data_IF_325691039297
#
_entry.id   IF_325691039297
#
_cell.length_a   1.000
_cell.length_b   1.000
_cell.length_c   1.000
_cell.angle_alpha   90.00
_cell.angle_beta   90.00
_cell.angle_gamma   90.00
#
_symmetry.space_group_name_H-M   'P 1'
#
loop_
_entity.id
_entity.type
_entity.pdbx_description
1 polymer ?
#
# COMPACT_ATOMS: atom_id res chain seq x y z
N UNK A 1 -27.08 21.34 26.23
CA UNK A 1 -27.46 21.67 24.85
C UNK A 1 -28.05 20.67 24.60
N UNK A 2 -29.04 21.49 23.85
CA UNK A 2 -30.60 21.17 23.69
C UNK A 2 -30.75 20.23 22.73
N UNK A 3 -31.92 19.44 23.31
CA UNK A 3 -32.09 18.06 22.65
C UNK A 3 -32.69 18.04 21.35
N UNK A 4 -33.69 19.11 21.27
CA UNK A 4 -34.08 19.73 19.79
C UNK A 4 -32.93 19.89 18.79
N UNK A 5 -31.88 20.30 18.97
CA UNK A 5 -30.80 20.24 17.98
C UNK A 5 -30.24 19.21 17.35
N UNK A 6 -30.62 18.07 18.38
CA UNK A 6 -29.89 16.47 17.91
C UNK A 6 -30.98 15.86 17.13
N UNK A 7 -32.29 16.38 17.38
CA UNK A 7 -33.47 15.77 16.39
C UNK A 7 -33.67 16.49 15.22
N UNK A 8 -33.16 17.43 15.26
CA UNK A 8 -33.03 18.21 13.54
C UNK A 8 -31.60 17.78 12.83
N UNK A 9 -31.24 17.60 13.14
CA UNK A 9 -29.71 16.76 12.44
C UNK A 9 -29.68 14.86 12.11
N UNK A 10 -31.02 14.63 13.30
CA UNK A 10 -31.15 13.21 12.39
C UNK A 10 -32.11 13.21 11.15
N UNK A 11 -33.17 14.18 11.45
CA UNK A 11 -34.09 14.28 10.57
C UNK A 11 -33.86 15.03 9.33
N UNK A 12 -32.68 15.71 8.53
CA UNK A 12 -32.11 16.11 7.87
C UNK A 12 -31.42 14.93 6.94
N UNK A 13 -30.67 13.96 8.00
CA UNK A 13 -29.77 12.48 6.99
C UNK A 13 -30.78 11.98 6.61
N UNK A 14 -32.05 11.93 6.99
CA UNK A 14 -33.64 10.93 6.46
C UNK A 14 -34.00 10.73 5.39
N UNK A 15 -33.84 12.31 5.04
CA UNK A 15 -34.89 12.95 4.06
C UNK A 15 -33.74 13.14 2.76
N UNK A 16 -32.20 13.00 3.18
CA UNK A 16 -32.00 12.80 1.52
C UNK A 16 -31.80 11.99 1.35
N UNK A 17 -32.21 10.45 1.87
CA UNK A 17 -31.69 9.08 1.23
C UNK A 17 -33.31 8.53 0.70
N UNK A 18 -34.26 9.34 0.94
CA UNK A 18 -35.45 8.57 -0.19
C UNK A 18 -36.56 9.55 -1.24
N UNK A 19 -35.24 10.29 -2.22
CA UNK A 19 -35.53 11.15 -3.07
C UNK A 19 -34.53 10.71 -4.28
N UNK A 20 -34.05 9.10 -4.66
CA UNK A 20 -33.51 9.04 -5.81
C UNK A 20 -34.42 8.07 -6.50
N UNK A 21 -35.17 8.50 -7.84
CA UNK A 21 -35.84 7.39 -8.40
C UNK A 21 -34.81 6.36 -8.62
N UNK A 22 -35.39 5.08 -8.02
CA UNK A 22 -35.13 4.15 -9.11
C UNK A 22 -35.19 4.12 -9.92
N UNK A 23 -33.93 4.35 -11.00
CA UNK A 23 -33.45 4.20 -12.58
C UNK A 23 -32.35 3.25 -12.33
N UNK A 24 -33.05 1.84 -12.51
CA UNK A 24 -31.85 0.80 -12.99
C UNK A 24 -30.64 1.45 -13.87
N UNK A 25 -29.49 1.81 -12.67
CA UNK A 25 -28.23 2.14 -13.11
C UNK A 25 -27.69 1.18 -14.09
N UNK A 26 -27.16 1.48 -14.27
CA UNK A 26 -26.21 0.02 -14.89
C UNK A 26 -25.09 0.55 -14.33
N UNK A 27 -24.63 -0.55 -13.65
CA UNK A 27 -23.26 -0.78 -12.60
C UNK A 27 -22.30 -0.50 -13.97
N UNK A 28 -21.28 0.22 -13.70
CA UNK A 28 -20.14 1.05 -14.09
C UNK A 28 -19.24 0.08 -14.20
N UNK A 29 -18.77 -0.33 -15.57
CA UNK A 29 -17.83 -1.00 -15.60
C UNK A 29 -16.19 -0.89 -15.14
N UNK A 30 -15.48 -1.90 -14.82
CA UNK A 30 -14.11 -1.66 -14.25
C UNK A 30 -13.26 -0.25 -14.91
N UNK A 31 -13.86 0.17 -15.87
CA UNK A 31 -13.08 1.17 -16.26
C UNK A 31 -13.81 2.67 -15.63
N UNK A 32 -14.73 2.32 -15.48
CA UNK A 32 -16.11 3.56 -14.98
C UNK A 32 -15.75 3.32 -13.53
N UNK A 33 -15.67 2.73 -13.06
CA UNK A 33 -15.17 1.90 -11.51
C UNK A 33 -13.73 2.68 -10.79
N UNK A 34 -12.73 2.34 -11.79
CA UNK A 34 -11.55 3.51 -11.65
C UNK A 34 -11.82 4.91 -11.88
N UNK A 35 -12.56 5.66 -13.03
CA UNK A 35 -12.48 6.61 -13.38
C UNK A 35 -13.51 7.24 -12.43
N UNK A 36 -14.46 6.70 -11.76
CA UNK A 36 -15.44 7.29 -10.65
C UNK A 36 -14.91 7.08 -9.27
N UNK A 37 -13.80 6.34 -8.72
CA UNK A 37 -12.70 6.31 -7.89
C UNK A 37 -11.95 7.29 -7.96
N UNK A 38 -11.62 8.10 -8.90
CA UNK A 38 -10.28 8.97 -9.56
C UNK A 38 -11.27 10.67 -9.77
N UNK A 39 -12.72 10.44 -9.76
CA UNK A 39 -13.42 11.36 -9.93
C UNK A 39 -13.76 12.01 -8.22
N UNK A 40 -14.13 10.99 -7.27
CA UNK A 40 -14.59 11.19 -6.10
C UNK A 40 -13.25 11.48 -5.17
N UNK A 41 -11.61 11.41 -5.94
CA UNK A 41 -10.53 12.01 -5.27
C UNK A 41 -10.36 13.76 -5.94
N UNK A 42 -10.37 14.12 -6.84
CA UNK A 42 -10.57 15.40 -7.40
C UNK A 42 -11.21 16.10 -6.33
N UNK A 43 -12.16 15.96 -5.45
CA UNK A 43 -13.05 16.77 -4.45
C UNK A 43 -11.90 16.88 -3.44
N UNK A 44 -11.46 18.58 -2.99
CA UNK A 44 -11.11 18.85 -1.75
C UNK A 44 -11.29 18.41 -0.53
N UNK A 45 -10.53 17.10 -0.06
CA UNK A 45 -11.18 16.26 1.59
C UNK A 45 -10.73 17.20 2.36
N UNK A 46 -11.97 17.86 3.08
CA UNK A 46 -11.82 18.05 4.50
C UNK A 46 -10.88 16.98 5.16
N UNK A 47 -9.58 17.09 6.13
CA UNK A 47 -8.80 16.30 6.87
C UNK A 47 -8.89 16.36 7.82
N UNK A 48 -9.93 15.20 7.82
CA UNK A 48 -10.18 14.20 9.08
C UNK A 48 -9.10 13.67 9.64
N UNK A 49 -7.96 13.57 10.82
CA UNK A 49 -6.62 13.73 11.18
C UNK A 49 -7.32 11.60 11.13
N UNK A 50 -6.69 10.89 10.09
CA UNK A 50 -6.94 9.42 9.91
C UNK A 50 -5.85 9.07 10.91
N UNK A 51 -5.83 8.27 11.80
CA UNK A 51 -4.93 7.50 12.94
C UNK A 51 -4.28 6.86 11.80
N UNK A 52 -2.53 7.15 11.87
CA UNK A 52 -1.95 5.76 11.12
C UNK A 52 -1.37 4.74 11.68
N UNK A 53 -1.89 3.93 10.11
CA UNK A 53 -1.63 2.41 10.61
C UNK A 53 -0.62 2.28 10.73
N UNK A 54 -0.10 1.68 11.84
CA UNK A 54 1.11 1.54 12.52
C UNK A 54 1.32 -0.11 11.44
N UNK A 55 2.28 0.45 10.85
CA UNK A 55 3.11 -0.75 10.11
C UNK A 55 3.62 -1.97 11.11
N UNK A 56 3.93 -2.94 10.72
CA UNK A 56 4.29 -3.84 11.44
C UNK A 56 6.22 -3.38 12.33
N UNK A 57 6.24 -3.82 13.59
CA UNK A 57 7.60 -3.42 13.94
C UNK A 57 8.59 -3.69 12.82
N UNK A 58 9.10 -3.01 11.91
CA UNK A 58 10.29 -3.22 11.47
C UNK A 58 11.50 -3.36 12.47
N UNK A 59 12.59 -4.05 12.16
CA UNK A 59 13.24 -4.84 13.10
C UNK A 59 14.10 -3.14 12.45
N UNK A 60 14.83 -1.92 13.76
CA UNK A 60 15.59 -1.27 13.36
C UNK A 60 16.55 -1.79 13.93
N UNK A 61 17.25 -2.11 12.61
CA UNK A 61 19.06 -2.45 12.89
C UNK A 61 20.04 -1.06 13.90
N UNK A 62 20.07 -1.31 14.77
CA UNK A 62 21.37 -0.50 15.58
C UNK A 62 22.38 -0.80 15.05
N UNK A 63 22.59 0.55 14.56
CA UNK A 63 24.34 0.74 13.45
C UNK A 63 24.95 0.74 14.85
N UNK A 64 26.29 0.47 14.90
CA UNK A 64 27.61 0.72 15.35
C UNK A 64 28.24 2.09 14.84
N UNK A 65 28.26 2.24 13.30
CA UNK A 65 28.81 3.43 13.20
C UNK A 65 27.28 4.15 12.18
N UNK A 66 27.36 4.97 12.81
CA UNK A 66 26.33 6.78 12.28
C UNK A 66 27.23 7.47 11.12
N UNK A 67 27.07 7.93 10.29
CA UNK A 67 27.94 9.10 9.25
C UNK A 67 26.95 10.14 10.12
N UNK A 68 25.78 10.19 10.53
CA UNK A 68 25.25 11.48 10.80
C UNK A 68 24.50 12.50 10.08
N UNK A 69 23.68 11.51 9.23
CA UNK A 69 22.69 12.54 8.29
C UNK A 69 22.00 13.51 8.64
N UNK A 70 21.49 13.09 9.72
CA UNK A 70 20.52 14.43 10.62
C UNK A 70 21.01 13.22 12.02
N UNK A 71 20.82 15.00 12.94
CA UNK A 71 21.07 14.69 14.14
C UNK A 71 20.24 16.10 14.83
N UNK A 72 19.36 15.05 15.47
CA UNK A 72 17.96 15.67 16.86
C UNK A 72 18.64 15.73 17.93
N UNK A 73 18.46 17.12 18.26
CA UNK A 73 18.72 16.79 19.77
C UNK A 73 17.64 16.81 20.81
N UNK A 74 18.05 16.16 21.83
CA UNK A 74 16.39 15.44 22.85
C UNK A 74 16.36 16.30 23.65
N UNK A 75 15.67 16.38 24.44
CA UNK A 75 15.41 17.52 25.31
C UNK A 75 16.35 16.11 26.66
N UNK A 76 16.61 17.49 27.75
CA UNK A 76 17.20 17.10 29.05
C UNK A 76 16.59 16.62 29.20
N UNK A 77 16.56 14.76 29.89
CA UNK A 77 16.34 14.04 31.20
C UNK A 77 15.49 12.89 29.85
N UNK A 78 15.22 12.76 28.76
CA UNK A 78 14.63 11.74 27.72
C UNK A 78 15.35 10.96 27.82
N UNK A 79 14.52 9.70 28.54
CA UNK A 79 15.98 8.75 27.93
C UNK A 79 15.34 8.04 26.74
N UNK A 80 15.88 6.66 26.34
CA UNK A 80 15.67 5.87 25.09
C UNK A 80 14.00 5.13 25.28
N UNK A 81 13.07 5.32 26.14
CA UNK A 81 11.93 5.02 26.48
C UNK A 81 10.87 5.95 26.22
N UNK A 82 11.32 7.06 26.04
CA UNK A 82 10.79 8.12 25.73
C UNK A 82 10.72 8.63 24.34
N UNK A 83 11.34 8.02 23.50
CA UNK A 83 11.29 8.19 22.06
C UNK A 83 11.08 7.03 21.41
N UNK A 84 10.12 7.21 20.27
CA UNK A 84 9.91 6.29 19.74
C UNK A 84 10.01 6.88 17.77
N UNK A 85 10.68 6.02 17.34
CA UNK A 85 10.99 5.97 16.01
C UNK A 85 9.76 5.30 15.26
N UNK A 86 8.90 5.39 14.04
CA UNK A 86 8.30 4.68 12.98
C UNK A 86 8.44 5.53 11.70
N UNK A 87 8.12 4.74 10.83
CA UNK A 87 7.63 4.98 9.34
C UNK A 87 6.21 5.02 8.71
N UNK A 88 6.01 5.67 7.99
CA UNK A 88 5.04 5.28 6.65
C UNK A 88 5.78 5.37 5.42
N UNK A 89 5.99 3.89 4.86
CA UNK A 89 6.45 3.70 3.60
C UNK A 89 5.49 4.24 2.43
N UNK A 90 3.85 4.13 2.94
CA UNK A 90 2.97 4.78 2.05
C UNK A 90 3.25 6.38 1.47
N UNK A 91 3.69 6.85 2.43
CA UNK A 91 3.84 8.32 2.52
C UNK A 91 5.45 8.84 2.79
N UNK A 92 6.41 7.93 2.75
CA UNK A 92 7.80 7.97 2.62
C UNK A 92 7.85 8.81 3.85
N UNK A 93 7.24 8.92 4.65
CA UNK A 93 7.21 9.85 6.11
C UNK A 93 8.13 9.41 7.39
N UNK A 94 9.33 9.60 7.97
CA UNK A 94 9.78 8.99 8.97
C UNK A 94 9.32 9.90 10.18
N UNK A 95 8.54 9.09 11.16
CA UNK A 95 8.02 9.86 12.49
C UNK A 95 9.21 9.82 14.04
N UNK A 96 9.52 10.46 14.63
CA UNK A 96 10.09 10.70 15.58
C UNK A 96 9.37 11.52 16.89
N UNK A 97 8.73 10.68 17.42
CA UNK A 97 7.98 10.69 18.26
C UNK A 97 8.98 10.90 19.97
N UNK A 98 8.68 12.31 20.80
CA UNK A 98 9.56 12.61 21.58
C UNK A 98 8.78 13.03 22.63
N UNK A 99 8.46 12.85 23.99
CA UNK A 99 7.88 12.66 25.59
C UNK A 99 8.78 14.49 25.60
N UNK A 100 7.88 15.42 24.56
CA UNK A 100 7.67 16.55 25.13
C UNK A 100 6.22 17.13 24.73
N UNK A 101 6.46 19.00 25.45
CA UNK A 101 5.45 19.57 25.39
C UNK A 101 5.43 20.50 25.00
N UNK A 102 7.07 20.68 24.21
CA UNK A 102 7.61 22.09 23.77
C UNK A 102 6.66 22.33 22.74
N UNK A 103 5.96 23.67 22.63
CA UNK A 103 5.40 24.13 21.16
C UNK A 103 6.14 24.17 19.65
N UNK A 104 7.31 24.42 19.41
CA UNK A 104 8.19 24.94 18.79
C UNK A 104 9.70 24.02 18.97
N UNK A 105 9.46 22.85 18.61
CA UNK A 105 10.60 22.12 18.75
C UNK A 105 12.21 22.78 18.10
N UNK A 106 12.21 23.10 16.62
CA UNK A 106 13.17 23.57 16.38
C UNK A 106 13.89 25.00 16.94
N UNK A 107 13.01 26.20 17.52
CA UNK A 107 13.08 27.09 17.90
C UNK A 107 14.40 26.71 19.27
N UNK A 108 14.07 25.23 20.30
CA UNK A 108 14.62 25.12 21.41
C UNK A 108 15.29 24.11 21.37
N UNK A 109 15.58 23.22 20.39
CA UNK A 109 16.64 22.19 19.89
C UNK A 109 16.79 22.06 18.65
N UNK A 110 18.43 21.75 18.35
CA UNK A 110 19.41 22.03 17.45
C UNK A 110 18.74 20.42 16.35
N UNK A 111 18.33 20.83 15.40
CA UNK A 111 18.69 19.85 14.36
C UNK A 111 19.54 20.57 13.44
N UNK A 112 20.99 19.52 13.22
CA UNK A 112 21.87 19.71 12.24
C UNK A 112 21.67 18.42 11.13
N UNK A 113 23.12 18.69 10.57
CA UNK A 113 22.96 17.29 9.65
C UNK A 113 22.75 18.08 7.82
N UNK A 114 23.30 17.26 7.08
CA UNK A 114 22.84 17.55 5.18
C UNK A 114 22.28 16.38 4.92
N UNK A 115 21.41 16.38 4.50
CA UNK A 115 21.03 14.83 2.84
C UNK A 115 20.30 15.62 2.04
N UNK A 116 20.20 15.14 1.51
CA UNK A 116 19.60 15.50 0.00
C UNK A 116 18.35 14.44 -0.14
N UNK A 117 18.43 13.41 0.81
CA UNK A 117 17.69 12.63 0.85
C UNK A 117 16.27 13.16 1.57
N UNK A 118 15.98 13.80 2.27
CA UNK A 118 15.36 15.06 3.12
C UNK A 118 14.65 15.67 1.95
N UNK A 119 12.93 15.31 2.19
CA UNK A 119 12.30 16.56 1.50
C UNK A 119 12.05 17.81 2.68
N UNK A 120 11.27 17.41 3.48
CA UNK A 120 10.65 18.22 4.63
C UNK A 120 11.22 17.71 6.21
N UNK A 121 10.82 18.86 6.98
CA UNK A 121 11.05 18.74 8.24
C UNK A 121 10.20 19.23 8.80
N UNK A 122 8.94 18.08 9.42
CA UNK A 122 7.85 19.55 10.19
C UNK A 122 7.53 18.77 11.59
N UNK A 123 6.97 19.62 12.40
CA UNK A 123 6.73 19.39 13.84
C UNK A 123 5.80 19.74 14.56
N UNK A 124 4.94 18.59 15.34
CA UNK A 124 3.21 19.55 15.55
C UNK A 124 3.35 18.15 16.97
N UNK A 125 2.30 18.79 17.41
CA UNK A 125 2.00 18.30 19.20
C UNK A 125 1.06 17.24 18.70
N UNK A 126 1.17 15.85 19.80
CA UNK A 126 0.01 15.02 19.55
C UNK A 126 0.31 13.78 20.53
N UNK A 127 -1.38 14.27 21.64
CA UNK A 127 -1.00 13.20 23.01
C UNK A 127 -0.35 13.45 24.11
N UNK A 128 0.23 14.76 23.80
CA UNK A 128 1.28 15.33 24.94
C UNK A 128 2.59 14.88 24.54
N UNK A 129 3.07 14.96 23.14
CA UNK A 129 4.26 14.22 22.99
C UNK A 129 4.42 15.18 21.45
N UNK A 130 6.00 15.65 21.81
CA UNK A 130 6.20 16.42 20.42
C UNK A 130 6.22 15.48 18.86
N UNK A 131 6.24 15.22 17.78
CA UNK A 131 6.27 14.74 16.70
C UNK A 131 7.38 15.78 15.61
N UNK A 132 8.07 15.24 15.47
CA UNK A 132 9.51 15.42 14.15
C UNK A 132 8.81 14.24 13.30
N UNK A 133 8.33 15.02 11.89
CA UNK A 133 7.65 14.45 10.75
C UNK A 133 9.24 14.44 9.79
N UNK A 134 10.00 13.40 9.28
CA UNK A 134 10.81 13.73 8.62
C UNK A 134 10.27 13.53 6.83
N UNK A 135 9.67 13.89 5.99
CA UNK A 135 9.11 13.57 4.94
C UNK A 135 10.39 13.14 4.19
N UNK A 136 10.26 12.07 3.58
CA UNK A 136 11.56 11.89 2.60
C UNK A 136 11.15 11.89 1.05
N UNK A 137 12.04 12.30 -0.14
CA UNK A 137 12.31 12.50 -1.39
C UNK A 137 11.84 11.26 -2.07
N UNK A 138 12.55 10.11 -1.94
CA UNK A 138 12.44 8.92 -1.93
C UNK A 138 12.25 8.17 -0.87
N UNK A 139 11.55 6.56 -1.17
CA UNK A 139 12.03 5.43 0.16
C UNK A 139 13.12 5.11 0.45
N UNK A 140 13.29 5.45 1.81
CA UNK A 140 14.76 4.81 2.27
C UNK A 140 14.61 4.05 3.31
N UNK A 141 15.51 2.82 4.01
CA UNK A 141 15.53 2.47 4.62
C UNK A 141 16.16 3.08 6.01
N UNK A 142 16.17 3.10 7.49
CA UNK A 142 17.12 4.10 8.14
C UNK A 142 17.69 3.03 9.17
N UNK A 143 18.64 3.69 9.86
CA UNK A 143 19.16 3.20 11.19
C UNK A 143 19.11 4.56 11.83
N UNK A 144 19.12 3.90 13.34
CA UNK A 144 19.42 5.23 14.50
C UNK A 144 20.07 5.19 15.52
N UNK A 145 20.71 5.79 16.38
CA UNK A 145 21.35 5.67 17.70
C UNK A 145 21.13 7.24 18.44
N UNK A 146 20.61 6.74 19.92
CA UNK A 146 20.60 7.59 20.77
C UNK A 146 22.48 7.36 21.56
N UNK A 147 22.60 8.65 21.50
CA UNK A 147 23.97 9.28 22.03
C UNK A 147 24.03 10.37 22.32
N UNK A 148 24.58 10.73 23.47
CA UNK A 148 25.22 11.58 24.30
C UNK A 148 23.77 13.00 24.28
N UNK A 149 22.65 12.59 24.39
CA UNK A 149 21.50 13.70 24.14
C UNK A 149 21.14 14.50 22.82
N UNK A 150 21.55 13.26 21.93
CA UNK A 150 20.79 13.31 20.77
C UNK A 150 20.64 11.94 19.72
N UNK A 151 19.63 11.76 19.11
CA UNK A 151 19.33 11.19 18.03
C UNK A 151 19.58 11.65 16.64
N UNK A 152 21.06 10.51 16.19
CA UNK A 152 21.33 10.65 15.27
C UNK A 152 20.85 9.94 13.93
N UNK A 153 20.05 9.78 12.95
CA UNK A 153 19.45 9.01 12.15
C UNK A 153 20.34 9.05 10.89
N UNK A 154 21.03 7.84 9.93
CA UNK A 154 21.45 7.76 8.36
C UNK A 154 19.98 6.88 7.92
N UNK A 155 20.03 7.18 6.97
CA UNK A 155 18.79 7.04 5.42
C UNK A 155 20.04 5.97 4.47
N UNK A 156 19.28 4.78 4.25
CA UNK A 156 19.81 4.00 3.54
C UNK A 156 19.12 3.76 2.06
N UNK A 157 19.25 3.98 0.52
CA UNK A 157 19.09 3.35 -0.54
C UNK A 157 18.70 1.70 -0.37
N UNK A 158 17.24 0.96 -0.62
CA UNK A 158 16.84 -0.32 -0.44
C UNK A 158 17.80 -1.14 -1.35
N UNK A 159 18.49 -0.63 -2.50
CA UNK A 159 19.09 -1.43 -3.01
C UNK A 159 20.91 -1.41 -2.48
N UNK A 160 20.75 -0.38 -1.95
CA UNK A 160 22.79 -1.26 -0.65
C UNK A 160 21.98 -1.79 0.57
N UNK A 161 21.00 -2.35 0.76
CA UNK A 161 20.64 -3.55 1.36
C UNK A 161 20.59 -4.89 0.65
N UNK A 162 19.29 -4.53 -0.50
CA UNK A 162 18.43 -5.74 -1.31
C UNK A 162 18.76 -5.86 -2.32
N UNK A 163 19.74 -7.09 -2.93
CA UNK A 163 19.63 -7.36 -4.43
C UNK A 163 18.27 -7.02 -4.87
N UNK A 164 17.10 -7.06 -4.94
CA UNK A 164 16.04 -6.57 -5.29
C UNK A 164 14.83 -6.33 -4.44
N UNK A 165 14.26 -5.33 -4.60
CA UNK A 165 12.45 -4.50 -4.25
C UNK A 165 11.88 -4.30 -4.70
N UNK A 166 10.74 -5.31 -4.40
CA UNK A 166 9.44 -5.79 -4.97
C UNK A 166 8.32 -4.81 -4.13
N UNK A 167 7.65 -4.12 -5.04
CA UNK A 167 6.47 -3.59 -4.12
C UNK A 167 5.05 -4.52 -4.56
N UNK A 168 4.76 -4.79 -3.51
CA UNK A 168 3.21 -5.46 -3.71
C UNK A 168 2.03 -4.80 -2.82
N UNK A 169 0.62 -4.66 -3.64
CA UNK A 169 -0.48 -3.87 -3.89
C UNK A 169 -1.51 -4.78 -3.19
N UNK A 170 -2.41 -4.52 -2.17
CA UNK A 170 -3.63 -5.06 -1.91
C UNK A 170 -4.40 -4.11 -2.46
N UNK A 171 -4.88 -4.22 -3.42
CA UNK A 171 -6.28 -3.47 -4.16
C UNK A 171 -7.09 -3.05 -3.21
N UNK A 172 -7.97 -2.06 -3.15
CA UNK A 172 -8.97 -1.26 -2.53
C UNK A 172 -8.51 -0.95 -1.11
N UNK A 173 -9.65 -1.28 -0.26
CA UNK A 173 -9.20 -0.94 1.34
C UNK A 173 -10.44 0.11 1.69
N UNK A 174 -10.28 0.12 3.24
CA UNK A 174 -11.80 0.80 3.61
C UNK A 174 -13.12 1.28 3.19
N UNK A 175 -13.25 2.52 2.91
CA UNK A 175 -14.83 2.21 2.05
C UNK A 175 -15.01 2.16 0.57
N UNK A 176 -13.80 1.99 0.14
CA UNK A 176 -13.86 1.33 -1.54
C UNK A 176 -13.62 -0.41 -1.28
N UNK A 177 -14.61 -0.86 -1.42
CA UNK A 177 -14.62 -2.67 -1.43
C UNK A 177 -14.36 -3.39 -2.40
N UNK A 178 -14.02 -2.74 -3.45
CA UNK A 178 -14.07 -3.27 -5.08
C UNK A 178 -15.41 -3.98 -5.29
N UNK A 179 -15.04 -5.38 -6.09
CA UNK A 179 -16.69 -6.38 -6.21
C UNK A 179 -17.32 -6.58 -4.68
N UNK A 180 -18.57 -6.22 -5.07
CA UNK A 180 -18.90 -6.84 -3.84
C UNK A 180 -20.02 -8.35 -3.89
N UNK A 181 -20.21 -9.75 -3.72
CA UNK A 181 -20.77 -10.66 -3.97
C UNK A 181 -21.12 -11.01 -2.33
N UNK A 182 -22.38 -11.56 -2.22
CA UNK A 182 -22.96 -12.17 -1.06
C UNK A 182 -22.29 -11.37 0.16
N UNK A 183 -21.66 -10.51 0.35
CA UNK A 183 -21.24 -9.86 1.41
C UNK A 183 -19.97 -9.84 1.44
N UNK A 184 -19.32 -10.95 0.56
CA UNK A 184 -17.70 -11.37 0.05
C UNK A 184 -16.77 -9.36 0.10
N UNK A 185 -16.44 -8.90 0.27
CA UNK A 185 -15.75 -7.92 -0.56
C UNK A 185 -14.26 -8.18 -1.01
N UNK A 186 -14.08 -7.52 -2.21
CA UNK A 186 -12.86 -8.00 -2.86
C UNK A 186 -12.01 -7.47 -1.92
N UNK A 187 -11.95 -6.25 -1.61
CA UNK A 187 -10.36 -5.07 -0.49
C UNK A 187 -9.81 -6.55 0.45
N UNK A 188 -11.19 -7.43 1.00
CA UNK A 188 -10.98 -8.08 1.90
C UNK A 188 -9.87 -9.57 1.64
N UNK A 189 -10.54 -10.41 0.27
CA UNK A 189 -9.45 -10.96 -0.36
C UNK A 189 -8.17 -11.01 -0.63
N UNK A 190 -8.03 -9.46 -1.44
CA UNK A 190 -6.61 -9.23 -1.78
C UNK A 190 -5.74 -8.72 -0.73
N UNK A 191 -6.30 -8.43 0.80
CA UNK A 191 -5.84 -8.57 1.83
C UNK A 191 -5.23 -9.63 2.49
N UNK A 192 -6.18 -10.22 2.66
CA UNK A 192 -5.78 -11.70 2.84
C UNK A 192 -4.51 -12.41 1.97
N UNK A 193 -4.44 -12.40 0.81
CA UNK A 193 -3.92 -13.00 -0.26
C UNK A 193 -2.87 -12.57 0.01
N UNK A 194 -2.79 -11.02 -0.26
CA UNK A 194 -1.19 -10.56 0.29
C UNK A 194 -0.67 -10.34 1.73
N UNK A 195 -1.46 -10.80 2.83
CA UNK A 195 -0.58 -11.28 4.14
C UNK A 195 -0.10 -12.35 4.08
N UNK A 196 -0.79 -13.76 2.98
CA UNK A 196 -0.23 -15.21 2.96
C UNK A 196 0.94 -14.66 2.05
N UNK A 197 1.11 -14.16 1.15
CA UNK A 197 1.95 -13.53 0.38
C UNK A 197 3.30 -12.44 1.28
N UNK A 198 2.91 -12.36 2.28
CA UNK A 198 3.62 -11.67 3.48
C UNK A 198 4.60 -12.35 4.22
N UNK A 199 4.07 -13.19 4.72
CA UNK A 199 4.04 -14.66 5.29
C UNK A 199 5.13 -15.96 4.63
N UNK A 200 4.68 -15.70 2.89
CA UNK A 200 6.32 -16.15 2.31
C UNK A 200 7.33 -15.40 2.75
N UNK A 201 7.31 -14.21 1.94
CA UNK A 201 8.64 -13.14 1.79
C UNK A 201 9.11 -13.39 3.36
N UNK A 202 8.41 -13.34 4.13
CA UNK A 202 9.04 -13.05 5.82
C UNK A 202 10.07 -14.12 6.25
N UNK A 203 9.17 -15.62 5.95
CA UNK A 203 10.32 -16.82 5.87
C UNK A 203 11.15 -17.18 4.74
N UNK A 204 11.47 -16.46 3.69
CA UNK A 204 12.30 -16.56 2.54
C UNK A 204 13.79 -16.16 2.60
N UNK A 205 14.92 -16.95 2.80
CA UNK A 205 16.15 -16.51 3.10
C UNK A 205 17.15 -16.09 1.73
N UNK A 206 16.15 -15.64 0.82
CA UNK A 206 17.29 -14.49 -0.27
C UNK A 206 17.22 -12.94 0.03
N UNK A 207 17.80 -12.53 -0.71
CA UNK A 207 18.33 -10.71 -0.41
C UNK A 207 17.21 -9.92 -1.00
N UNK A 208 16.12 -9.97 -0.62
CA UNK A 208 14.76 -9.33 -1.61
C UNK A 208 14.19 -8.50 -0.61
N UNK A 209 14.08 -7.22 -0.72
CA UNK A 209 13.17 -6.25 -0.11
C UNK A 209 11.99 -5.99 -0.83
N UNK A 210 10.65 -6.24 0.52
CA UNK A 210 9.39 -6.50 0.05
C UNK A 210 8.58 -5.07 0.79
N UNK A 211 8.07 -4.14 0.04
CA UNK A 211 6.98 -3.04 0.75
C UNK A 211 5.49 -3.37 0.42
N UNK A 212 4.89 -3.11 0.91
CA UNK A 212 3.50 -3.39 0.71
C UNK A 212 2.48 -1.89 0.78
N UNK A 213 1.86 -1.60 0.05
CA UNK A 213 1.08 -0.49 -0.25
C UNK A 213 -0.27 -0.60 1.27
N UNK A 214 -0.63 -1.89 1.93
CA UNK A 214 -1.34 -1.84 2.90
C UNK A 214 -1.02 -3.25 3.36
N UNK A 215 -1.11 -3.50 4.27
CA UNK A 215 -0.96 -4.81 5.17
C UNK A 215 -2.71 -4.20 6.80
N UNK A 216 -3.31 -4.25 6.65
CA UNK A 216 -4.56 -3.68 7.25
C UNK A 216 -5.64 -2.96 5.94
N UNK A 217 -6.99 -2.61 6.51
CA UNK A 217 -8.00 -1.95 5.91
C UNK A 217 -8.18 -0.37 5.47
N UNK A 218 -6.65 -0.27 5.91
CA UNK A 218 -5.76 1.58 5.13
C UNK A 218 -6.33 1.45 3.62
N UNK A 219 -6.56 2.35 2.69
CA UNK A 219 -7.12 2.89 1.93
C UNK A 219 -6.02 3.59 0.96
N UNK A 220 -4.95 3.30 0.99
CA UNK A 220 -4.00 4.77 0.10
C UNK A 220 -4.52 4.60 -1.61
N UNK A 221 -4.51 5.86 -1.67
CA UNK A 221 -4.54 6.66 -3.12
C UNK A 221 -4.10 5.73 -4.33
N UNK A 222 -4.82 5.36 -5.45
CA UNK A 222 -3.77 4.64 -6.36
C UNK A 222 -2.51 5.88 -6.56
N UNK A 223 -2.69 7.07 -6.72
CA UNK A 223 -1.29 7.81 -6.53
C UNK A 223 -0.11 7.33 -5.67
N UNK A 224 -0.51 7.52 -4.15
CA UNK A 224 0.13 6.61 -3.19
C UNK A 224 0.63 4.88 -3.91
N UNK A 225 0.12 4.31 -4.30
CA UNK A 225 0.26 2.88 -4.55
C UNK A 225 1.65 2.81 -5.73
N UNK A 226 1.49 3.71 -6.56
CA UNK A 226 2.16 3.71 -7.49
C UNK A 226 3.40 4.18 -7.53
N UNK A 227 3.55 5.38 -6.43
CA UNK A 227 4.16 6.47 -5.91
C UNK A 227 5.23 5.77 -4.75
N UNK A 228 4.03 4.89 -4.33
CA UNK A 228 5.29 3.72 -3.31
C UNK A 228 6.78 2.57 -4.42
N UNK A 229 6.26 2.20 -5.09
CA UNK A 229 6.72 1.55 -6.29
C UNK A 229 7.91 2.34 -6.65
N UNK A 230 7.70 3.70 -7.18
CA UNK A 230 8.40 4.58 -7.91
C UNK A 230 9.36 5.10 -7.13
N UNK A 231 8.89 6.04 -6.25
CA UNK A 231 9.92 5.69 -5.05
C UNK A 231 10.28 5.49 -3.89
N UNK A 232 10.16 3.56 -4.01
CA UNK A 232 11.46 2.72 -3.12
C UNK A 232 12.13 2.28 -4.69
N UNK A 233 11.85 2.82 -6.01
CA UNK A 233 12.63 2.14 -7.08
C UNK A 233 12.90 1.04 -7.41
N UNK A 234 11.30 0.13 -7.18
CA UNK A 234 11.72 -1.23 -7.41
C UNK A 234 11.27 -2.02 -8.54
N UNK A 235 11.70 -3.39 -8.56
CA UNK A 235 12.37 -3.94 -10.27
C UNK A 235 10.86 -4.57 -10.14
N UNK A 236 10.47 -5.07 -9.25
CA UNK A 236 8.60 -4.91 -10.02
C UNK A 236 7.88 -4.69 -9.22
N UNK A 237 6.40 -4.64 -9.62
CA UNK A 237 4.98 -3.93 -8.85
C UNK A 237 3.99 -4.94 -8.86
N UNK A 238 3.83 -5.63 -8.12
CA UNK A 238 2.50 -6.54 -8.14
C UNK A 238 1.21 -6.15 -7.56
N UNK A 239 0.07 -5.92 -7.90
CA UNK A 239 -0.85 -5.52 -7.73
C UNK A 239 -2.13 -7.13 -7.73
N UNK A 240 -2.62 -6.85 -6.36
CA UNK A 240 -3.73 -7.93 -6.29
C UNK A 240 -5.03 -7.90 -6.18
N UNK A 241 -6.06 -8.32 -6.93
CA UNK A 241 -6.78 -8.37 -7.24
C UNK A 241 -8.05 -8.88 -7.53
N UNK A 242 -9.59 -9.37 -7.48
CA UNK A 242 -10.37 -10.10 -8.23
C UNK A 242 -11.23 -9.70 -8.94
N UNK A 243 -11.42 -9.86 -9.75
CA UNK A 243 -12.12 -9.83 -11.41
C UNK A 243 -13.95 -9.72 -10.89
N UNK A 244 -13.99 -8.78 -11.62
CA UNK A 244 -15.88 -9.01 -11.21
C UNK A 244 -16.44 -8.78 -12.94
N UNK A 245 -17.60 -9.68 -13.52
CA UNK A 245 -18.13 -8.91 -14.34
C UNK A 245 -19.27 -8.10 -14.55
N UNK A 246 -19.11 -7.20 -15.03
CA UNK A 246 -20.09 -5.66 -15.41
C UNK A 246 -21.29 -6.07 -15.29
N UNK A 247 -21.73 -6.75 -15.23
CA UNK A 247 -23.65 -6.73 -15.59
C UNK A 247 -23.86 -7.20 -13.38
N UNK A 248 -23.07 -7.19 -12.81
CA UNK A 248 -23.80 -7.39 -11.37
C UNK A 248 -24.19 -8.83 -11.17
N UNK A 249 -24.16 -9.35 -12.07
CA UNK A 249 -24.84 -11.17 -11.75
C UNK A 249 -23.75 -11.85 -11.61
N UNK A 250 -23.90 -13.07 -10.96
CA UNK A 250 -23.32 -14.42 -11.38
C UNK A 250 -23.38 -14.59 -13.17
N UNK A 251 -22.33 -15.01 -13.31
CA UNK A 251 -21.74 -15.72 -14.66
C UNK A 251 -20.86 -16.62 -14.91
N UNK A 252 -20.67 -17.50 -16.03
CA UNK A 252 -20.24 -18.37 -15.70
C UNK A 252 -18.46 -18.22 -16.65
N UNK A 253 -18.59 -17.02 -16.16
CA UNK A 253 -17.10 -16.42 -16.79
C UNK A 253 -16.14 -16.64 -15.77
N UNK A 254 -15.12 -17.53 -15.97
CA UNK A 254 -14.12 -17.56 -14.99
C UNK A 254 -12.52 -17.69 -15.60
N UNK A 255 -11.86 -17.47 -14.41
CA UNK A 255 -10.52 -18.07 -14.68
C UNK A 255 -9.01 -16.68 -14.30
N UNK A 256 -8.30 -16.92 -14.18
CA UNK A 256 -7.13 -16.00 -13.82
C UNK A 256 -6.73 -14.98 -15.00
N UNK A 257 -6.42 -13.82 -14.73
CA UNK A 257 -6.26 -12.75 -15.29
C UNK A 257 -5.64 -11.62 -15.47
N UNK A 258 -4.36 -11.59 -16.39
CA UNK A 258 -3.14 -10.29 -15.44
C UNK A 258 -3.36 -9.63 -16.52
N UNK A 259 -3.25 -8.15 -15.88
CA UNK A 259 -3.14 -6.77 -16.71
C UNK A 259 -1.88 -6.21 -16.42
N UNK A 260 -1.39 -5.53 -17.65
CA UNK A 260 0.12 -4.97 -17.38
C UNK A 260 -0.02 -3.72 -18.41
N UNK A 261 1.02 -3.13 -18.57
CA UNK A 261 1.37 -1.76 -19.06
C UNK A 261 1.83 -1.74 -20.65
N UNK A 262 0.94 -1.68 -21.74
CA UNK A 262 1.34 -2.11 -23.14
C UNK A 262 2.94 -0.92 -23.82
N UNK A 263 2.54 0.03 -22.78
CA UNK A 263 3.38 1.35 -23.09
C UNK A 263 4.79 0.67 -22.33
N UNK A 264 5.46 -0.23 -21.94
CA UNK A 264 6.06 -0.47 -21.10
C UNK A 264 6.65 -1.51 -22.52
N UNK A 265 7.33 -1.14 -23.13
CA UNK A 265 8.22 -1.89 -24.37
C UNK A 265 9.60 -2.37 -23.73
N UNK A 266 10.54 -2.50 -22.72
CA UNK A 266 11.59 -3.14 -22.04
C UNK A 266 11.16 -4.49 -22.37
N UNK A 267 12.74 -5.00 -22.75
CA UNK A 267 12.66 -6.46 -23.04
C UNK A 267 12.25 -7.40 -21.56
N UNK A 268 12.63 -7.28 -20.46
CA UNK A 268 11.94 -7.27 -19.06
C UNK A 268 10.72 -6.47 -18.65
N UNK A 269 9.83 -6.23 -19.37
CA UNK A 269 8.45 -5.24 -19.21
C UNK A 269 7.42 -5.83 -18.64
N UNK A 270 6.36 -5.17 -18.30
CA UNK A 270 5.22 -5.39 -17.68
C UNK A 270 4.64 -6.51 -18.54
N UNK A 271 4.49 -6.76 -19.53
CA UNK A 271 4.03 -7.67 -20.35
C UNK A 271 4.70 -9.04 -19.93
N UNK A 272 5.90 -8.89 -20.11
CA UNK A 272 6.35 -10.35 -19.52
C UNK A 272 6.33 -10.81 -18.50
N UNK A 273 6.24 -10.05 -17.10
CA UNK A 273 6.25 -10.17 -16.24
C UNK A 273 4.84 -10.74 -15.82
N UNK A 274 3.47 -10.41 -16.75
CA UNK A 274 2.07 -10.30 -16.89
C UNK A 274 2.19 -12.57 -17.12
N UNK A 275 2.87 -12.49 -18.21
CA UNK A 275 3.16 -13.60 -18.70
C UNK A 275 3.73 -14.75 -16.95
N UNK A 276 4.63 -14.47 -16.75
CA UNK A 276 5.17 -15.44 -15.52
C UNK A 276 4.29 -15.10 -14.63
N UNK A 277 3.49 -14.50 -13.96
CA UNK A 277 2.60 -14.06 -13.04
C UNK A 277 1.11 -15.43 -13.10
N UNK A 278 0.78 -15.07 -14.40
CA UNK A 278 -0.19 -15.75 -15.19
C UNK A 278 0.00 -17.36 -14.59
N UNK A 279 0.77 -17.70 -15.65
CA UNK A 279 1.41 -19.12 -15.32
C UNK A 279 1.79 -19.58 -14.29
N UNK A 280 2.64 -18.92 -13.17
CA UNK A 280 2.86 -19.42 -12.08
C UNK A 280 1.41 -19.43 -11.10
N UNK A 281 0.32 -18.51 -11.46
CA UNK A 281 -0.63 -18.62 -10.64
C UNK A 281 -1.59 -19.68 -10.61
N UNK A 282 -1.77 -19.72 -12.17
CA UNK A 282 -2.65 -20.98 -12.48
C UNK A 282 -2.29 -22.12 -12.41
N UNK A 283 -0.63 -22.15 -12.62
CA UNK A 283 -0.07 -23.56 -12.07
C UNK A 283 -0.70 -23.77 -10.73
N UNK A 284 -0.45 -22.77 -9.58
CA UNK A 284 -0.47 -22.82 -8.65
C UNK A 284 -2.07 -23.59 -8.10
N UNK A 285 -3.14 -22.65 -8.45
CA UNK A 285 -4.52 -22.87 -8.22
C UNK A 285 -5.19 -23.81 -8.95
N UNK A 286 -4.25 -24.55 -10.09
CA UNK A 286 -5.32 -25.28 -11.13
C UNK A 286 -6.66 -24.33 -11.74
N UNK A 287 -6.58 -22.68 -11.63
CA UNK A 287 -7.30 -21.94 -12.32
C UNK A 287 -7.54 -21.96 -14.16
N UNK A 288 -8.34 -21.46 -14.48
CA UNK A 288 -8.26 -21.27 -15.91
C UNK A 288 -7.53 -20.17 -16.17
N UNK A 289 -6.70 -20.44 -17.62
CA UNK A 289 -6.18 -19.13 -17.34
C UNK A 289 -6.82 -18.47 -18.85
N UNK A 290 -7.28 -17.28 -18.03
CA UNK A 290 -7.97 -16.00 -18.84
C UNK A 290 -7.68 -14.95 -19.84
N UNK A 291 -6.20 -14.71 -20.05
CA UNK A 291 -5.33 -14.33 -20.76
C UNK A 291 -4.68 -12.89 -19.90
N UNK A 292 -4.01 -12.36 -21.02
CA UNK A 292 -3.32 -10.74 -20.57
C UNK A 292 -4.53 -10.04 -21.19
N UNK A 293 -4.21 -8.66 -20.56
CA UNK A 293 -5.16 -7.79 -20.56
C UNK A 293 -4.31 -6.43 -20.80
N UNK A 294 -4.10 -5.44 -21.34
CA UNK A 294 -3.82 -4.33 -21.18
C UNK A 294 -4.41 -3.46 -20.67
N UNK A 295 -3.78 -2.58 -19.80
CA UNK A 295 -4.42 -1.72 -19.02
C UNK A 295 -4.02 -0.41 -19.00
N UNK A 296 -3.16 0.63 -19.75
CA UNK A 296 -2.32 1.48 -19.56
C UNK A 296 -3.81 2.71 -19.21
N UNK A 297 -4.82 2.77 -19.47
CA UNK A 297 -6.00 3.36 -18.86
C UNK A 297 -6.32 3.10 -17.17
N UNK A 298 -5.17 2.28 -16.09
CA UNK A 298 -5.51 1.75 -15.12
C UNK A 298 -4.17 2.82 -14.36
N UNK A 299 -4.55 3.16 -13.57
CA UNK A 299 -3.51 4.52 -13.05
C UNK A 299 -2.19 3.95 -12.21
N UNK A 300 -2.25 3.06 -11.45
CA UNK A 300 -1.24 1.86 -11.20
C UNK A 300 -0.63 1.06 -12.33
N UNK A 301 -0.97 0.88 -13.36
CA UNK A 301 -0.44 0.42 -14.35
C UNK A 301 0.39 1.69 -15.17
N UNK A 302 -0.52 2.24 -15.49
CA UNK A 302 0.46 3.74 -16.65
C UNK A 302 1.30 4.38 -15.99
N UNK A 303 1.47 4.46 -14.73
CA UNK A 303 2.10 4.83 -14.19
C UNK A 303 3.05 4.88 -12.96
N UNK A 304 3.46 3.41 -12.75
CA UNK A 304 4.63 2.53 -12.44
C UNK A 304 5.81 3.12 -13.83
N UNK A 305 6.87 3.36 -12.92
CA UNK A 305 8.49 2.98 -13.71
C UNK A 305 8.68 1.61 -13.34
N UNK A 306 8.33 1.00 -12.48
CA UNK A 306 8.62 -1.01 -12.69
C UNK A 306 7.52 -1.51 -13.83
N UNK A 307 8.72 -2.72 -14.00
CA UNK A 307 7.98 -3.54 -14.81
C UNK A 307 6.34 -3.52 -13.76
N UNK A 308 4.83 -3.48 -13.68
CA UNK A 308 3.92 -3.45 -13.48
C UNK A 308 3.21 -5.03 -13.39
N UNK A 309 2.42 -5.69 -12.85
CA UNK A 309 1.66 -7.30 -13.40
C UNK A 309 0.50 -7.08 -12.38
N UNK A 310 -1.21 -6.77 -12.30
CA UNK A 310 -2.15 -6.60 -12.06
C UNK A 310 -2.92 -7.85 -12.36
N UNK A 311 -3.02 -8.74 -11.04
CA UNK A 311 -3.33 -10.31 -11.23
C UNK A 311 -4.60 -9.84 -10.74
N UNK A 312 -5.59 -10.69 -11.34
CA UNK A 312 -7.25 -10.95 -11.03
C UNK A 312 -6.83 -12.12 -10.85
N UNK A 313 -7.04 -12.45 -9.64
CA UNK A 313 -6.83 -14.09 -9.49
C UNK A 313 -8.08 -15.13 -9.63
N UNK A 314 -9.28 -14.33 -9.48
CA UNK A 314 -10.51 -15.15 -10.56
C UNK A 314 -11.62 -14.05 -10.19
N UNK A 315 -12.68 -14.50 -11.08
CA UNK A 315 -14.20 -13.68 -10.75
C UNK A 315 -14.80 -14.03 -9.84
N UNK A 316 -15.38 -12.67 -8.92
CA UNK A 316 -15.84 -12.63 -7.74
C UNK A 316 -17.69 -12.83 -8.08
N UNK A 317 -17.85 -12.68 -9.77
CA UNK A 317 -19.32 -12.66 -9.93
C UNK A 317 -19.30 -14.76 -10.44
N UNK A 318 -18.36 -15.06 -10.28
CA UNK A 318 -18.40 -16.67 -10.60
C UNK A 318 -18.61 -17.38 -9.36
N UNK A 319 -20.00 -18.22 -8.94
CA UNK A 319 -20.14 -18.97 -8.11
C UNK A 319 -19.42 -19.56 -7.01
N UNK A 320 -18.30 -20.69 -8.11
CA UNK A 320 -17.68 -21.83 -7.41
C UNK A 320 -16.22 -20.50 -7.47
N UNK A 321 -15.71 -19.90 -8.33
CA UNK A 321 -14.55 -19.09 -7.78
C UNK A 321 -14.74 -18.23 -6.76
N UNK A 322 -16.14 -17.68 -6.73
CA UNK A 322 -16.54 -17.05 -5.55
C UNK A 322 -15.93 -17.64 -3.77
N UNK A 323 -16.43 -18.56 -3.95
CA UNK A 323 -16.52 -20.01 -2.99
C UNK A 323 -14.79 -19.92 -2.55
N UNK A 324 -14.29 -20.14 -3.50
CA UNK A 324 -12.38 -20.53 -3.59
C UNK A 324 -11.77 -19.58 -3.14
N UNK A 325 -12.43 -18.22 -4.13
CA UNK A 325 -11.74 -17.17 -3.42
C UNK A 325 -11.56 -16.85 -1.78
N UNK A 326 -12.77 -16.74 -0.79
CA UNK A 326 -13.08 -17.16 0.11
C UNK A 326 -12.40 -17.79 1.42
N UNK A 327 -12.02 -18.93 0.16
CA UNK A 327 -11.24 -20.22 1.47
C UNK A 327 -10.13 -19.59 1.60
N UNK A 328 -9.48 -20.01 2.49
CA UNK A 328 -7.88 -19.37 3.39
C UNK A 328 -7.16 -19.74 2.62
N UNK A 329 -7.59 -21.64 2.44
CA UNK A 329 -6.35 -22.45 1.95
C UNK A 329 -6.14 -21.95 0.08
N UNK A 330 -7.19 -21.38 -0.35
CA UNK A 330 -7.33 -21.00 -1.85
C UNK A 330 -6.03 -19.82 -1.91
N UNK A 331 -6.30 -19.09 -0.91
CA UNK A 331 -5.64 -17.92 -1.18
C UNK A 331 -4.76 -18.12 -0.76
N UNK A 332 -4.28 -19.09 0.19
CA UNK A 332 -2.59 -19.37 0.52
C UNK A 332 -1.92 -20.04 -0.65
N UNK A 333 -2.64 -20.82 -1.29
CA UNK A 333 -2.21 -20.96 -2.85
C UNK A 333 -2.20 -20.21 -3.78
N UNK A 334 -2.72 -19.20 -4.07
CA UNK A 334 -2.81 -17.93 -4.78
C UNK A 334 -1.40 -17.00 -4.69
N UNK A 335 -1.05 -17.10 -3.26
CA UNK A 335 -0.37 -16.44 -2.94
C UNK A 335 0.87 -16.98 -3.24
N UNK A 336 1.16 -18.15 -2.72
CA UNK A 336 2.15 -19.20 -3.25
C UNK A 336 2.27 -19.24 -4.96
N UNK A 337 1.94 -19.05 -5.46
CA UNK A 337 1.69 -18.91 -7.23
C UNK A 337 2.34 -17.30 -7.66
N UNK A 338 2.27 -16.53 -7.06
CA UNK A 338 2.36 -15.05 -6.92
C UNK A 338 3.85 -15.43 -6.59
N UNK A 339 4.29 -15.81 -4.83
CA UNK A 339 5.65 -15.89 -4.63
C UNK A 339 6.36 -16.31 -5.69
N UNK A 340 5.52 -17.53 -6.12
CA UNK A 340 7.23 -18.23 -7.43
C UNK A 340 6.98 -17.35 -8.35
N UNK A 341 6.08 -16.91 -8.82
CA UNK A 341 6.33 -15.80 -10.36
C UNK A 341 7.58 -14.52 -10.00
N UNK A 342 7.29 -14.21 -8.64
CA UNK A 342 8.26 -13.22 -8.25
C UNK A 342 9.36 -13.96 -8.36
N UNK A 343 10.15 -15.13 -7.47
CA UNK A 343 11.34 -15.57 -7.57
C UNK A 343 11.47 -15.80 -8.96
N UNK A 344 10.80 -16.17 -9.97
CA UNK A 344 10.90 -15.97 -11.40
C UNK A 344 11.45 -15.58 -11.79
N UNK A 345 10.95 -14.09 -12.02
CA UNK A 345 10.85 -13.16 -12.77
C UNK A 345 12.28 -12.69 -12.32
N UNK A 346 12.64 -12.88 -11.01
CA UNK A 346 14.17 -12.09 -10.05
C UNK A 346 15.53 -13.40 -10.71
N UNK A 347 15.34 -14.61 -10.81
CA UNK A 347 15.92 -15.28 -11.98
C UNK A 347 16.24 -15.30 -13.22
N UNK A 348 14.83 -14.36 -13.84
CA UNK A 348 15.25 -14.16 -15.38
C UNK A 348 15.54 -12.88 -15.74
N UNK A 349 16.03 -12.19 -14.36
CA UNK A 349 17.01 -10.66 -14.60
C UNK A 349 16.34 -9.39 -14.02
N UNK A 350 14.97 -9.53 -14.00
CA UNK A 350 14.32 -8.20 -13.57
C UNK A 350 15.13 -7.74 -11.92
#
# INVERSE_FOLDING_TARGET
MDRKVLKMATAVILVLTFLIPCTIRRMPDMHEQYALAEEIRSAPILQTHAKASVAPENVVKESNTLNGQLKIKIPRGTDGSGIKVSEDYVTQTIYVKVATDVRDYFSEYDISGSSDKIASLQYYNEGGNGVIAISMNRLYEFTYKLENGALYMDFIDPHDIYDKVIVVDAGHGSRMSGATKNGIQEKDINLDIVLQLKALFDAYDGNIGVYYTRTDDSNPTLQQRAELANKAGADLFISVHNNSSGTGNFTSVNGTQVLYSESDDRELGSKKLAQICLDNVTAATGSNDFGLLKADDIYIVRSSEAPVALIEVGFMTNRDELAKLADPEYQKTAAQGIFNAVLEAVKEGY
#
